data_IF_408435711409
#
_entry.id   IF_408435711409
#
_cell.length_a   1.000
_cell.length_b   1.000
_cell.length_c   1.000
_cell.angle_alpha   90.00
_cell.angle_beta   90.00
_cell.angle_gamma   90.00
#
_symmetry.space_group_name_H-M   'P 1'
#
loop_
_entity.id
_entity.type
_entity.pdbx_description
1 polymer ?
#
# COMPACT_ATOMS: atom_id res chain seq x y z
N UNK A 1 8.91 -4.78 -24.83
CA UNK A 1 7.48 -5.14 -25.08
C UNK A 1 6.89 -3.90 -26.39
N UNK A 2 6.94 -4.91 -27.56
CA UNK A 2 6.35 -3.91 -28.39
C UNK A 2 4.97 -4.02 -28.32
N UNK A 3 4.17 -2.66 -28.73
CA UNK A 3 2.83 -2.98 -28.78
C UNK A 3 1.93 -3.53 -29.52
N UNK A 4 1.30 -4.50 -29.90
CA UNK A 4 1.07 -5.14 -30.77
C UNK A 4 0.33 -3.96 -31.38
N UNK A 5 0.16 -4.08 -33.29
CA UNK A 5 -1.21 -3.51 -33.41
C UNK A 5 -2.75 -3.87 -33.55
N UNK A 6 -3.47 -3.42 -32.86
CA UNK A 6 -5.18 -4.06 -32.62
C UNK A 6 -5.84 -3.92 -33.90
N UNK A 7 -5.43 -2.97 -34.87
CA UNK A 7 -6.92 -2.31 -35.77
C UNK A 7 -7.59 -3.29 -36.79
N UNK A 8 -6.28 -4.69 -36.85
CA UNK A 8 -7.12 -5.03 -37.80
C UNK A 8 -8.03 -6.76 -37.21
N UNK A 9 -8.06 -6.69 -35.93
CA UNK A 9 -9.32 -7.74 -35.60
C UNK A 9 -10.17 -7.32 -35.28
N UNK A 10 -11.15 -8.33 -35.13
CA UNK A 10 -12.59 -8.57 -34.56
C UNK A 10 -12.65 -7.81 -33.43
N UNK A 11 -13.96 -7.64 -32.73
CA UNK A 11 -14.20 -7.31 -31.33
C UNK A 11 -13.71 -8.56 -30.24
N UNK A 12 -14.20 -9.71 -30.71
CA UNK A 12 -13.93 -10.99 -30.15
C UNK A 12 -12.48 -11.25 -29.93
N UNK A 13 -12.22 -10.97 -31.35
CA UNK A 13 -10.48 -11.40 -31.24
C UNK A 13 -9.34 -10.33 -30.21
N UNK A 14 -9.95 -9.26 -30.14
CA UNK A 14 -9.40 -7.67 -28.95
C UNK A 14 -9.72 -8.20 -27.72
N UNK A 15 -10.67 -8.92 -28.20
CA UNK A 15 -11.39 -9.33 -25.82
C UNK A 15 -10.38 -10.61 -25.58
N UNK A 16 -10.10 -11.46 -26.79
CA UNK A 16 -9.21 -12.15 -26.34
C UNK A 16 -7.72 -12.06 -26.04
N UNK A 17 -7.59 -11.48 -26.67
CA UNK A 17 -5.82 -10.85 -26.08
C UNK A 17 -5.99 -10.15 -25.45
N UNK A 18 -6.68 -9.40 -24.98
CA UNK A 18 -6.86 -8.85 -23.61
C UNK A 18 -6.68 -9.50 -22.39
N UNK A 19 -7.76 -10.96 -22.81
CA UNK A 19 -8.06 -11.48 -21.16
C UNK A 19 -6.41 -12.55 -21.34
N UNK A 20 -5.64 -12.33 -22.29
CA UNK A 20 -4.41 -12.85 -22.34
C UNK A 20 -3.22 -12.31 -21.75
N UNK A 21 -3.41 -11.12 -22.11
CA UNK A 21 -2.79 -10.16 -21.56
C UNK A 21 -2.45 -10.07 -20.26
N UNK A 22 -3.62 -10.24 -19.78
CA UNK A 22 -4.39 -10.20 -18.32
C UNK A 22 -4.41 -11.47 -17.47
N UNK A 23 -4.22 -12.58 -17.95
CA UNK A 23 -3.44 -14.01 -17.33
C UNK A 23 -1.95 -13.60 -17.63
N UNK A 24 -1.56 -13.22 -18.25
CA UNK A 24 0.43 -13.38 -18.54
C UNK A 24 0.95 -12.54 -17.33
N UNK A 25 0.02 -10.97 -17.42
CA UNK A 25 0.72 -9.99 -15.91
C UNK A 25 -0.12 -10.73 -14.76
N UNK A 26 -1.19 -11.25 -14.43
CA UNK A 26 -1.43 -12.06 -13.15
C UNK A 26 -0.22 -13.22 -12.79
N UNK A 27 0.09 -13.89 -14.28
CA UNK A 27 1.12 -15.09 -13.90
C UNK A 27 2.53 -14.29 -13.76
N UNK A 28 2.99 -13.11 -14.61
CA UNK A 28 3.99 -12.83 -14.19
C UNK A 28 4.10 -12.28 -12.51
N UNK A 29 2.95 -12.13 -12.08
CA UNK A 29 2.95 -11.48 -10.57
C UNK A 29 3.23 -12.43 -9.45
N UNK A 30 2.55 -13.69 -9.72
CA UNK A 30 2.52 -14.93 -8.74
C UNK A 30 4.23 -15.74 -8.98
N UNK A 31 4.74 -15.62 -10.49
CA UNK A 31 5.81 -15.55 -10.43
C UNK A 31 6.98 -15.01 -9.94
N UNK A 32 7.06 -13.90 -9.83
CA UNK A 32 7.63 -12.98 -8.75
C UNK A 32 7.68 -12.69 -7.09
N UNK A 33 6.73 -13.10 -7.16
CA UNK A 33 5.78 -13.46 -5.41
C UNK A 33 6.35 -14.61 -4.80
N UNK A 34 6.21 -15.72 -6.11
CA UNK A 34 7.21 -17.56 -5.77
C UNK A 34 8.44 -17.23 -5.63
N UNK A 35 8.83 -16.47 -6.57
CA UNK A 35 10.52 -15.81 -6.81
C UNK A 35 10.62 -15.23 -5.45
N UNK A 36 10.15 -14.19 -5.35
CA UNK A 36 10.52 -13.48 -3.86
C UNK A 36 10.58 -14.45 -2.82
N UNK A 37 9.46 -15.67 -2.45
CA UNK A 37 9.39 -16.33 -1.40
C UNK A 37 10.68 -17.33 -1.17
N UNK A 38 10.49 -18.04 -2.82
CA UNK A 38 12.10 -18.89 -2.81
C UNK A 38 13.50 -18.04 -2.43
N UNK A 39 13.55 -16.92 -2.92
CA UNK A 39 14.91 -16.21 -2.30
C UNK A 39 14.50 -15.68 -0.42
N UNK A 40 13.74 -15.19 -0.41
CA UNK A 40 13.26 -15.11 0.93
C UNK A 40 13.85 -16.33 2.17
N UNK A 41 13.52 -17.52 1.61
CA UNK A 41 14.04 -18.67 2.34
C UNK A 41 15.69 -19.37 2.18
N UNK A 42 16.50 -18.88 1.31
CA UNK A 42 17.81 -19.08 0.61
C UNK A 42 18.33 -17.21 1.52
N UNK A 43 18.12 -16.78 1.61
CA UNK A 43 18.98 -15.43 2.08
C UNK A 43 18.68 -16.18 4.37
N UNK A 44 19.85 -16.59 5.05
CA UNK A 44 19.66 -16.71 6.56
C UNK A 44 19.06 -15.85 6.84
N UNK A 45 17.77 -16.18 7.27
CA UNK A 45 16.42 -15.66 7.90
C UNK A 45 16.98 -14.92 9.33
N UNK A 46 17.39 -13.65 9.41
CA UNK A 46 17.55 -13.24 10.60
C UNK A 46 16.49 -13.63 12.00
N UNK A 47 16.77 -14.35 13.15
CA UNK A 47 16.06 -14.50 13.71
C UNK A 47 15.99 -13.58 15.41
N UNK A 48 15.10 -13.25 16.37
CA UNK A 48 14.96 -12.43 16.97
C UNK A 48 16.03 -12.15 18.13
N UNK A 49 17.48 -13.20 18.07
CA UNK A 49 18.69 -13.28 18.78
C UNK A 49 19.89 -13.18 18.10
N UNK A 50 19.43 -12.22 17.07
CA UNK A 50 20.58 -12.42 15.82
C UNK A 50 21.39 -10.59 16.42
N UNK A 51 22.51 -10.75 16.39
CA UNK A 51 23.27 -9.60 16.69
C UNK A 51 22.67 -8.79 16.09
N UNK A 52 22.55 -8.55 14.86
CA UNK A 52 22.19 -7.45 14.03
C UNK A 52 20.96 -6.92 13.88
N UNK A 53 19.86 -7.77 14.50
CA UNK A 53 18.29 -7.45 14.85
C UNK A 53 18.43 -6.89 16.64
N UNK A 54 19.22 -7.42 17.55
CA UNK A 54 19.19 -6.48 18.55
C UNK A 54 19.99 -5.40 18.69
N UNK A 55 21.01 -5.04 17.94
CA UNK A 55 21.55 -3.77 17.53
C UNK A 55 20.24 -2.92 17.31
N UNK A 56 19.69 -3.30 16.11
CA UNK A 56 18.45 -2.26 16.05
C UNK A 56 17.66 -2.18 16.74
N UNK A 57 16.78 -3.40 17.22
CA UNK A 57 15.95 -2.97 17.93
C UNK A 57 16.50 -2.16 19.60
N UNK A 58 17.94 -1.64 19.85
CA UNK A 58 18.45 -1.09 20.67
C UNK A 58 18.60 0.45 20.59
N UNK A 59 18.83 0.53 18.85
CA UNK A 59 18.29 1.68 18.54
C UNK A 59 17.42 2.34 18.57
N UNK A 60 16.12 1.49 18.35
CA UNK A 60 15.39 2.55 18.64
C UNK A 60 14.51 2.38 19.96
N UNK A 61 15.35 2.20 20.64
CA UNK A 61 15.37 2.28 22.27
C UNK A 61 15.20 4.16 22.44
N UNK A 62 14.15 4.48 23.21
CA UNK A 62 13.69 6.15 23.07
C UNK A 62 13.16 6.74 21.82
N UNK A 63 12.97 6.40 20.81
CA UNK A 63 12.30 6.59 19.89
C UNK A 63 11.27 6.81 19.79
N UNK A 64 10.22 8.52 19.83
CA UNK A 64 8.84 7.98 20.05
C UNK A 64 8.00 6.94 19.30
N UNK A 65 7.02 6.40 19.42
CA UNK A 65 6.41 5.36 18.43
C UNK A 65 6.50 5.68 16.57
N UNK A 66 5.80 6.81 16.87
CA UNK A 66 5.87 7.13 15.02
C UNK A 66 7.60 7.75 14.28
N UNK A 67 8.16 7.31 15.02
CA UNK A 67 9.58 7.38 14.57
C UNK A 67 10.08 6.65 14.47
N UNK A 68 9.55 5.45 15.09
CA UNK A 68 10.47 4.07 14.73
C UNK A 68 9.57 3.11 13.83
N UNK A 69 8.41 3.82 13.02
CA UNK A 69 8.24 3.14 12.20
C UNK A 69 9.11 3.24 10.78
N UNK A 70 9.30 4.56 10.14
CA UNK A 70 10.36 4.96 9.28
C UNK A 70 11.54 4.11 9.09
N UNK A 71 12.86 3.72 10.51
CA UNK A 71 13.53 2.53 10.68
C UNK A 71 12.73 1.30 10.57
N UNK A 72 12.27 0.90 11.02
CA UNK A 72 11.53 -0.57 10.71
C UNK A 72 11.77 -0.96 9.42
N UNK A 73 10.71 0.04 8.66
CA UNK A 73 10.31 0.00 7.09
C UNK A 73 11.23 -0.24 6.18
N UNK A 74 12.08 0.49 6.70
CA UNK A 74 14.01 0.60 6.05
C UNK A 74 14.50 -0.59 6.03
N UNK A 75 14.65 -0.80 6.92
CA UNK A 75 15.31 -2.25 7.86
C UNK A 75 14.58 -3.41 7.21
N UNK A 76 13.53 -3.46 7.34
CA UNK A 76 12.72 -4.69 6.50
C UNK A 76 12.85 -4.58 4.85
N UNK A 77 12.88 -3.61 4.70
CA UNK A 77 13.45 -3.80 2.72
C UNK A 77 14.57 -4.13 2.21
N UNK A 78 15.79 -3.49 3.04
CA UNK A 78 16.74 -3.86 2.98
C UNK A 78 17.08 -5.36 3.19
N UNK A 79 16.20 -5.99 4.27
CA UNK A 79 16.85 -7.20 4.77
C UNK A 79 15.77 -7.98 4.09
N UNK A 80 14.83 -7.78 3.37
CA UNK A 80 13.72 -8.49 2.85
C UNK A 80 13.07 -9.36 3.67
N UNK A 81 12.68 -8.66 4.63
CA UNK A 81 11.87 -9.53 5.55
C UNK A 81 11.05 -8.96 6.92
N UNK A 82 10.46 -9.75 7.64
CA UNK A 82 9.63 -8.72 8.77
C UNK A 82 10.53 -8.78 9.66
N UNK A 83 10.81 -7.80 10.62
CA UNK A 83 11.42 -7.41 11.84
C UNK A 83 11.66 -8.99 12.36
N UNK A 84 12.73 -9.57 13.09
CA UNK A 84 11.53 -10.64 13.77
C UNK A 84 11.83 -9.84 15.57
N UNK A 85 10.64 -9.57 16.12
CA UNK A 85 10.33 -9.51 17.17
C UNK A 85 9.16 -10.65 18.18
N UNK A 86 9.58 -10.71 18.79
CA UNK A 86 9.16 -11.43 19.71
C UNK A 86 7.73 -10.73 20.29
N UNK A 87 6.14 -11.55 20.19
CA UNK A 87 5.48 -10.99 20.85
C UNK A 87 4.88 -10.57 22.02
N UNK A 88 5.77 -11.28 23.19
CA UNK A 88 5.70 -11.13 24.25
C UNK A 88 7.29 -10.89 25.35
N UNK A 89 6.75 -10.40 25.89
CA UNK A 89 7.99 -9.80 27.22
C UNK A 89 8.22 -10.68 28.15
N UNK A 90 9.18 -11.73 28.47
CA UNK A 90 9.46 -12.75 29.50
C UNK A 90 10.09 -11.85 30.42
N UNK A 91 9.19 -11.80 31.83
CA UNK A 91 9.32 -11.30 33.15
C UNK A 91 10.81 -11.46 33.81
N UNK A 92 11.62 -10.63 33.83
CA UNK A 92 13.49 -11.16 34.40
C UNK A 92 13.56 -11.26 35.95
N UNK A 93 13.83 -12.62 36.39
CA UNK A 93 13.91 -12.42 37.85
C UNK A 93 14.89 -11.00 38.46
N UNK A 94 13.80 -10.90 39.50
CA UNK A 94 14.26 -9.75 40.16
C UNK A 94 14.51 -8.26 40.03
N UNK A 95 13.60 -8.42 38.78
CA UNK A 95 13.40 -6.61 37.77
C UNK A 95 12.12 -6.10 38.94
N UNK A 96 12.29 -4.67 39.65
CA UNK A 96 10.95 -4.03 39.98
C UNK A 96 9.70 -4.33 38.76
N UNK A 97 8.60 -3.91 39.43
CA UNK A 97 7.42 -3.93 39.00
C UNK A 97 7.84 -2.27 37.76
N UNK A 98 8.22 -1.37 38.36
CA UNK A 98 8.59 -0.63 37.18
C UNK A 98 9.10 -0.47 35.83
N UNK A 99 10.54 -0.99 36.28
CA UNK A 99 10.83 -1.92 35.18
C UNK A 99 10.19 -2.64 34.16
N UNK A 100 9.64 -3.40 34.63
CA UNK A 100 9.18 -4.13 33.97
C UNK A 100 7.90 -3.33 32.80
N UNK A 101 7.13 -2.63 33.73
CA UNK A 101 6.05 -1.80 32.98
C UNK A 101 6.94 -1.06 31.97
N UNK A 102 7.92 -0.44 31.92
CA UNK A 102 8.90 0.32 30.66
C UNK A 102 9.12 -0.77 30.03
N UNK A 103 9.82 -1.85 30.17
CA UNK A 103 10.35 -2.69 28.80
C UNK A 103 8.88 -2.99 28.07
N UNK A 104 7.72 -3.09 29.05
CA UNK A 104 6.69 -3.85 28.58
C UNK A 104 5.69 -3.14 27.34
N UNK A 105 5.89 -1.57 27.76
CA UNK A 105 5.26 -0.68 26.89
C UNK A 105 6.11 -0.21 25.67
N UNK A 106 7.67 -0.18 26.39
CA UNK A 106 8.50 0.03 25.22
C UNK A 106 8.45 -0.98 24.16
N UNK A 107 7.73 -1.96 24.04
CA UNK A 107 7.36 -3.92 23.49
C UNK A 107 6.56 -3.43 22.51
N UNK A 108 5.66 -3.05 23.52
CA UNK A 108 4.39 -2.86 22.95
C UNK A 108 4.57 -2.06 22.03
N UNK A 109 5.26 -0.64 22.32
CA UNK A 109 5.68 0.71 20.93
C UNK A 109 6.12 -0.45 20.11
N UNK A 110 7.12 -1.10 19.61
CA UNK A 110 8.09 -1.76 19.08
C UNK A 110 6.93 -2.76 17.88
N UNK A 111 6.17 -3.61 18.41
CA UNK A 111 5.11 -4.27 17.86
C UNK A 111 4.31 -3.52 17.45
N UNK A 112 3.76 -2.40 17.78
CA UNK A 112 2.50 -1.51 16.82
C UNK A 112 3.62 -0.72 15.52
N UNK A 113 4.86 -0.67 16.05
CA UNK A 113 5.32 0.05 14.89
C UNK A 113 5.93 -0.73 13.83
N UNK A 114 5.95 -2.11 14.24
CA UNK A 114 6.42 -3.01 13.05
C UNK A 114 4.90 -3.37 12.42
N UNK A 115 3.94 -3.84 12.78
CA UNK A 115 2.52 -3.75 12.06
C UNK A 115 2.05 -2.46 11.29
N UNK A 116 2.78 -1.59 11.10
CA UNK A 116 2.53 -0.27 10.52
C UNK A 116 3.72 0.05 9.50
N UNK A 117 4.88 -0.52 9.54
CA UNK A 117 6.11 -0.55 8.86
C UNK A 117 5.96 -1.03 7.64
N UNK A 118 4.92 -1.84 7.01
CA UNK A 118 5.03 -2.98 5.50
C UNK A 118 4.30 -1.74 4.63
N UNK A 119 3.58 -0.73 5.08
CA UNK A 119 2.25 0.41 4.83
C UNK A 119 3.06 1.52 4.35
N UNK A 120 4.07 1.58 4.93
CA UNK A 120 5.09 3.38 5.24
C UNK A 120 5.19 4.21 4.16
N UNK A 121 5.85 3.32 3.18
CA UNK A 121 5.85 3.94 1.93
C UNK A 121 5.19 4.52 0.93
N UNK A 122 4.16 3.31 0.84
CA UNK A 122 2.59 3.22 0.15
C UNK A 122 1.45 4.44 0.66
N UNK A 123 1.42 4.50 2.18
CA UNK A 123 0.92 5.63 2.89
C UNK A 123 1.90 6.76 2.64
N UNK A 124 3.12 7.03 2.45
CA UNK A 124 4.10 8.37 2.21
C UNK A 124 3.54 8.95 0.86
N UNK A 125 3.63 7.89 -0.07
CA UNK A 125 3.07 7.84 -1.53
C UNK A 125 1.71 8.58 -2.09
N UNK A 126 0.50 7.37 -0.71
CA UNK A 126 -0.96 8.25 -1.29
C UNK A 126 -0.90 9.67 -0.28
N UNK A 127 -0.49 9.71 0.65
CA UNK A 127 0.12 11.28 0.64
C UNK A 127 0.37 12.00 0.39
N UNK A 128 1.17 12.15 -0.59
CA UNK A 128 2.12 13.56 -1.72
C UNK A 128 0.67 13.41 -3.14
N UNK A 129 0.49 11.84 -3.19
CA UNK A 129 -0.97 12.05 -4.20
C UNK A 129 -1.60 13.03 -4.22
N UNK A 130 -2.24 13.11 -2.82
CA UNK A 130 -3.39 13.48 -2.13
C UNK A 130 -2.98 15.12 -2.33
N UNK A 131 -1.89 15.53 -1.73
CA UNK A 131 -1.81 16.64 -1.62
C UNK A 131 -1.14 17.23 -3.06
N UNK A 132 -0.51 16.89 -4.20
CA UNK A 132 -0.82 17.08 -5.57
C UNK A 132 -2.06 17.13 -5.56
N UNK A 133 -2.83 16.24 -5.81
CA UNK A 133 -4.70 16.34 -6.06
C UNK A 133 -5.19 17.94 -5.03
N UNK A 134 -5.04 17.97 -4.34
CA UNK A 134 -5.73 19.10 -3.47
C UNK A 134 -5.25 20.62 -4.00
N UNK A 135 -4.00 20.69 -3.81
CA UNK A 135 -3.30 21.81 -5.10
C UNK A 135 -4.04 21.96 -6.18
N UNK A 136 -4.24 20.95 -7.17
CA UNK A 136 -4.97 20.69 -7.98
C UNK A 136 -6.50 21.51 -8.62
N UNK A 137 -7.20 20.52 -7.37
CA UNK A 137 -8.74 21.50 -6.97
C UNK A 137 -8.33 23.04 -6.63
N UNK A 138 -7.60 23.23 -5.78
CA UNK A 138 -7.89 24.43 -5.30
C UNK A 138 -7.28 25.41 -6.44
N UNK A 139 -6.27 25.00 -7.49
CA UNK A 139 -6.35 26.12 -8.71
C UNK A 139 -7.36 26.06 -9.77
N UNK A 140 -7.95 24.95 -9.75
CA UNK A 140 -9.01 25.34 -11.10
C UNK A 140 -10.52 25.78 -10.03
N UNK A 141 -10.65 25.33 -8.91
CA UNK A 141 -11.90 26.32 -8.15
C UNK A 141 -11.03 27.88 -8.75
N UNK A 142 -10.13 28.07 -7.82
CA UNK A 142 -9.55 29.70 -8.24
C UNK A 142 -9.40 30.07 -9.93
N UNK A 143 -9.20 29.21 -10.31
CA UNK A 143 -9.70 29.71 -11.93
C UNK A 143 -11.10 29.97 -12.22
N UNK A 144 -11.84 29.03 -11.68
CA UNK A 144 -13.57 29.03 -12.21
C UNK A 144 -14.21 30.39 -10.96
N UNK A 145 -13.11 30.98 -10.32
CA UNK A 145 -13.73 31.87 -9.60
C UNK A 145 -14.70 31.35 -8.37
N UNK A 146 -14.37 30.11 -8.25
CA UNK A 146 -15.47 29.55 -7.04
C UNK A 146 -14.92 28.31 -6.25
N UNK A 147 -15.30 27.85 -5.01
CA UNK A 147 -14.39 27.29 -3.60
C UNK A 147 -14.61 25.83 -4.18
N UNK A 148 -13.41 25.53 -3.68
CA UNK A 148 -13.20 24.18 -3.44
C UNK A 148 -14.12 22.95 -3.67
N UNK A 149 -15.47 23.51 -2.27
CA UNK A 149 -16.54 22.94 -2.08
C UNK A 149 -17.89 22.65 -3.27
N UNK A 150 -17.53 23.75 -3.79
CA UNK A 150 -18.61 24.16 -5.18
C UNK A 150 -17.90 23.07 -6.29
N UNK A 151 -16.78 23.54 -6.63
CA UNK A 151 -16.01 22.43 -7.46
C UNK A 151 -16.26 21.17 -7.66
N UNK A 152 -16.50 20.64 -6.23
CA UNK A 152 -16.94 19.12 -6.04
C UNK A 152 -18.19 19.03 -6.46
N UNK A 153 -19.26 20.07 -5.53
CA UNK A 153 -20.10 19.73 -5.73
C UNK A 153 -20.89 19.40 -7.28
N UNK A 154 -19.92 20.67 -8.15
CA UNK A 154 -20.90 20.41 -9.59
C UNK A 154 -20.21 19.14 -10.39
N UNK A 155 -18.66 18.42 -10.13
CA UNK A 155 -18.70 17.53 -10.96
C UNK A 155 -19.21 16.46 -9.79
N UNK A 156 -19.91 16.12 -8.51
CA UNK A 156 -20.52 14.94 -8.20
C UNK A 156 -22.13 14.98 -8.85
N UNK A 157 -22.62 16.42 -9.17
CA UNK A 157 -23.63 16.60 -10.16
C UNK A 157 -23.96 16.24 -11.46
N UNK A 158 -22.59 16.52 -12.29
CA UNK A 158 -21.75 16.30 -13.79
C UNK A 158 -22.02 14.44 -13.66
N UNK A 159 -21.09 14.00 -12.65
CA UNK A 159 -21.13 12.37 -12.56
C UNK A 159 -22.44 11.54 -12.58
N UNK A 160 -23.38 12.51 -11.87
CA UNK A 160 -24.46 11.36 -11.30
C UNK A 160 -25.29 11.57 -12.75
N UNK A 161 -25.41 13.12 -13.56
CA UNK A 161 -26.31 12.79 -14.85
C UNK A 161 -25.81 11.86 -15.87
N UNK A 162 -24.10 12.14 -16.14
CA UNK A 162 -23.49 11.41 -16.85
C UNK A 162 -23.65 9.96 -16.35
N UNK A 163 -24.07 9.00 -15.35
CA UNK A 163 -24.06 8.16 -14.93
C UNK A 163 -25.77 7.65 -15.48
N UNK A 164 -26.20 8.22 -15.26
CA UNK A 164 -28.22 8.33 -15.85
C UNK A 164 -28.17 8.42 -17.26
N UNK A 165 -27.05 8.96 -17.73
CA UNK A 165 -27.53 9.00 -19.26
C UNK A 165 -26.91 7.68 -19.71
N UNK A 166 -25.69 7.24 -19.21
CA UNK A 166 -25.00 6.26 -19.54
C UNK A 166 -26.21 4.72 -19.31
N UNK A 167 -26.93 4.61 -17.98
CA UNK A 167 -28.05 3.78 -17.77
C UNK A 167 -28.98 3.70 -18.96
N UNK A 168 -29.41 5.25 -19.39
CA UNK A 168 -30.37 4.97 -20.35
C UNK A 168 -30.27 4.73 -21.77
N UNK A 169 -28.79 4.74 -22.12
CA UNK A 169 -28.63 4.26 -23.37
C UNK A 169 -28.16 2.75 -23.53
N UNK A 170 -27.75 2.58 -22.12
CA UNK A 170 -27.67 0.80 -21.91
C UNK A 170 -29.55 0.11 -22.33
N UNK A 171 -30.14 0.46 -21.44
CA UNK A 171 -31.42 0.26 -21.57
C UNK A 171 -31.72 0.20 -22.95
N UNK A 172 -32.00 1.24 -24.20
CA UNK A 172 -32.23 1.80 -25.03
C UNK A 172 -31.91 -0.26 -25.90
N UNK A 173 -30.08 0.12 -25.96
CA UNK A 173 -29.62 -0.60 -26.37
C UNK A 173 -29.62 -2.08 -26.12
N UNK A 174 -30.37 -2.29 -25.01
CA UNK A 174 -31.07 -3.52 -24.75
C UNK A 174 -32.34 -3.95 -25.16
N UNK A 175 -33.14 -3.03 -25.49
CA UNK A 175 -34.58 -2.90 -25.87
C UNK A 175 -34.41 -3.35 -27.58
N UNK A 176 -33.19 -2.40 -28.23
CA UNK A 176 -33.45 -2.64 -29.55
C UNK A 176 -32.33 -4.02 -29.48
N UNK A 177 -32.03 -5.04 -29.17
CA UNK A 177 -31.36 -6.20 -29.02
C UNK A 177 -32.16 -7.13 -28.26
N UNK A 178 -33.50 -7.30 -27.91
CA UNK A 178 -34.33 -7.83 -27.96
C UNK A 178 -35.51 -8.34 -28.73
#
# INVERSE_FOLDING_TARGET
MARQDLSGLTPAEVKAHKNEQARLRMAKMREAKKEEREMAKKKDMLTANSPEVLEFVDELHGLKFRAMIEPIAYWEREHKQRLPVDSAVVAIPGETPGEYQARNEHHRQLCLARFYSPDFYARQQAAERKKKFDVKEAREAERLGITVFELQKRRKIDAAVAAKKARAMERLAQKEAA
#
